data_IF_820811590460
#
_entry.id   IF_820811590460
#
_cell.length_a   1.000
_cell.length_b   1.000
_cell.length_c   1.000
_cell.angle_alpha   90.00
_cell.angle_beta   90.00
_cell.angle_gamma   90.00
#
_symmetry.space_group_name_H-M   'P 1'
#
loop_
_entity.id
_entity.type
_entity.pdbx_description
1 polymer ?
#
# COMPACT_ATOMS: atom_id res chain seq x y z
N UNK A 1 -48.26 25.90 -0.73
CA UNK A 1 -49.11 24.85 0.04
C UNK A 1 -48.92 23.59 -0.53
N UNK A 2 -48.10 23.11 -1.44
CA UNK A 2 -47.88 21.80 -2.17
C UNK A 2 -46.46 20.80 -1.88
N UNK A 3 -45.79 21.24 -1.09
CA UNK A 3 -44.24 20.66 -0.57
C UNK A 3 -44.66 19.96 0.16
N UNK A 4 -45.10 20.19 1.26
CA UNK A 4 -45.89 19.55 2.66
C UNK A 4 -46.67 18.04 2.49
N UNK A 5 -47.51 17.89 1.49
CA UNK A 5 -47.78 16.73 0.95
C UNK A 5 -46.99 15.18 0.36
N UNK A 6 -45.97 16.13 -0.11
CA UNK A 6 -45.36 14.69 -0.52
C UNK A 6 -44.07 14.17 1.11
N UNK A 7 -44.07 14.69 1.87
CA UNK A 7 -43.67 14.59 3.39
C UNK A 7 -44.32 13.23 3.77
N UNK A 8 -46.05 13.43 4.11
CA UNK A 8 -46.73 13.26 4.95
C UNK A 8 -47.44 11.99 4.14
N UNK A 9 -47.16 11.72 2.51
CA UNK A 9 -47.37 10.28 1.89
C UNK A 9 -46.45 9.57 2.07
N UNK A 10 -45.40 9.88 2.29
CA UNK A 10 -44.50 8.82 2.52
C UNK A 10 -44.22 8.33 3.98
N UNK A 11 -44.68 9.36 5.02
CA UNK A 11 -44.60 8.69 6.61
C UNK A 11 -45.78 7.80 6.70
N UNK A 12 -46.65 7.51 6.40
CA UNK A 12 -47.69 6.70 6.09
C UNK A 12 -48.49 5.43 6.01
N UNK A 13 -47.49 5.26 4.65
CA UNK A 13 -47.86 3.23 4.98
C UNK A 13 -47.69 2.62 5.32
N UNK A 14 -48.62 1.87 7.22
CA UNK A 14 -48.63 1.29 7.91
C UNK A 14 -48.23 0.10 7.33
N UNK A 15 -46.83 -0.18 8.15
CA UNK A 15 -46.53 -1.60 8.83
C UNK A 15 -47.35 -2.86 8.32
N UNK A 16 -47.40 -3.90 7.35
CA UNK A 16 -47.73 -5.15 6.95
C UNK A 16 -47.00 -5.96 7.54
N UNK A 17 -47.51 -6.21 9.00
CA UNK A 17 -46.87 -7.72 9.32
C UNK A 17 -45.43 -7.16 9.68
N UNK A 18 -44.83 -7.61 11.22
CA UNK A 18 -43.42 -7.97 11.57
C UNK A 18 -42.74 -8.93 10.72
N UNK A 19 -43.47 -10.22 10.26
CA UNK A 19 -43.00 -10.82 9.25
C UNK A 19 -42.07 -10.48 8.03
N UNK A 20 -42.65 -9.41 7.38
CA UNK A 20 -42.76 -8.66 5.91
C UNK A 20 -41.09 -7.88 6.08
N UNK A 21 -40.91 -7.31 7.37
CA UNK A 21 -39.89 -6.35 7.67
C UNK A 21 -38.51 -7.47 7.34
N UNK A 22 -38.66 -8.84 8.66
CA UNK A 22 -37.98 -9.43 8.91
C UNK A 22 -37.25 -9.74 7.46
N UNK A 23 -38.17 -10.52 6.57
CA UNK A 23 -37.94 -10.38 4.99
C UNK A 23 -37.48 -9.84 4.45
N UNK A 24 -37.66 -8.38 4.42
CA UNK A 24 -36.82 -7.30 3.54
C UNK A 24 -35.29 -7.01 4.06
N UNK A 25 -35.39 -7.16 5.73
CA UNK A 25 -34.20 -6.96 5.90
C UNK A 25 -33.46 -8.36 5.74
N UNK A 26 -33.76 -9.67 5.95
CA UNK A 26 -32.81 -10.88 5.24
C UNK A 26 -32.29 -10.54 3.52
N UNK A 27 -33.50 -10.20 3.17
CA UNK A 27 -33.23 -10.24 1.43
C UNK A 27 -32.10 -8.71 1.20
N UNK A 28 -31.95 -8.06 1.87
CA UNK A 28 -31.20 -6.87 1.90
C UNK A 28 -29.39 -7.41 2.45
N UNK A 29 -29.63 -7.88 3.03
CA UNK A 29 -28.51 -8.97 3.71
C UNK A 29 -27.88 -9.63 2.59
N UNK A 30 -28.67 -10.28 1.95
CA UNK A 30 -28.37 -11.45 0.98
C UNK A 30 -27.69 -10.69 0.03
N UNK A 31 -28.06 -9.32 -0.70
CA UNK A 31 -27.87 -8.70 -1.38
C UNK A 31 -26.87 -7.92 -1.07
N UNK A 32 -26.18 -7.55 -0.13
CA UNK A 32 -25.09 -6.39 0.19
C UNK A 32 -24.14 -7.46 0.20
N UNK A 33 -24.18 -9.07 0.86
CA UNK A 33 -23.12 -9.92 1.04
C UNK A 33 -22.59 -10.16 -0.23
N UNK A 34 -23.88 -10.31 -1.58
CA UNK A 34 -23.65 -10.62 -2.51
C UNK A 34 -22.20 -9.33 -3.47
N UNK A 35 -22.81 -8.20 -2.76
CA UNK A 35 -22.25 -7.83 -3.81
C UNK A 35 -20.93 -6.88 -3.10
N UNK A 36 -20.80 -7.17 -1.86
CA UNK A 36 -19.20 -7.17 -0.93
C UNK A 36 -18.25 -7.91 -1.83
N UNK A 37 -18.83 -9.57 -2.43
CA UNK A 37 -18.06 -10.41 -2.50
C UNK A 37 -17.70 -10.26 -4.00
N UNK A 38 -18.45 -9.39 -4.71
CA UNK A 38 -17.93 -8.83 -6.26
C UNK A 38 -17.49 -8.14 -6.03
N UNK A 39 -17.63 -7.21 -5.37
CA UNK A 39 -16.73 -6.03 -5.30
C UNK A 39 -14.55 -6.46 -4.58
N UNK A 40 -15.35 -7.09 -4.13
CA UNK A 40 -13.72 -8.03 -3.28
C UNK A 40 -13.50 -8.82 -4.18
N UNK A 41 -13.48 -10.05 -4.99
CA UNK A 41 -13.63 -10.32 -6.47
C UNK A 41 -12.99 -9.99 -7.31
N UNK A 42 -13.50 -8.51 -7.72
CA UNK A 42 -13.20 -7.77 -8.58
C UNK A 42 -11.96 -6.77 -8.06
N UNK A 43 -11.61 -6.54 -6.83
CA UNK A 43 -10.57 -5.81 -6.16
C UNK A 43 -9.46 -6.90 -6.09
N UNK A 44 -9.68 -7.94 -5.82
CA UNK A 44 -8.36 -8.64 -5.77
C UNK A 44 -7.84 -9.40 -7.34
N UNK A 45 -8.66 -9.30 -8.15
CA UNK A 45 -8.18 -9.62 -9.74
C UNK A 45 -7.52 -8.63 -9.80
N UNK A 46 -8.07 -6.98 -9.61
CA UNK A 46 -7.04 -6.26 -9.82
C UNK A 46 -5.85 -5.65 -9.09
N UNK A 47 -5.78 -6.37 -7.91
CA UNK A 47 -4.85 -6.22 -6.67
C UNK A 47 -3.90 -7.01 -7.85
N UNK A 48 -4.13 -7.94 -8.17
CA UNK A 48 -3.33 -9.15 -8.85
C UNK A 48 -2.52 -8.94 -10.30
N UNK A 49 -3.50 -8.25 -10.89
CA UNK A 49 -2.94 -7.48 -11.63
C UNK A 49 -2.24 -6.43 -12.36
N UNK A 50 -2.34 -5.42 -11.01
CA UNK A 50 -1.32 -4.95 -10.43
C UNK A 50 -0.06 -5.41 -9.84
N UNK A 51 0.06 -6.20 -9.40
CA UNK A 51 1.25 -7.08 -8.91
C UNK A 51 1.80 -7.67 -9.75
N UNK A 52 1.00 -8.61 -10.90
CA UNK A 52 1.50 -9.45 -12.14
C UNK A 52 2.29 -8.17 -13.10
N UNK A 53 1.67 -7.23 -13.37
CA UNK A 53 2.08 -5.89 -14.54
C UNK A 53 3.43 -5.34 -14.21
N UNK A 54 3.46 -5.84 -12.52
CA UNK A 54 4.91 -4.84 -11.87
C UNK A 54 5.83 -6.13 -11.69
N UNK A 55 5.22 -7.13 -11.45
CA UNK A 55 6.48 -8.30 -12.20
C UNK A 55 6.57 -8.45 -13.48
N UNK A 56 5.89 -7.84 -14.55
CA UNK A 56 6.09 -8.13 -15.77
C UNK A 56 7.17 -6.89 -16.17
N UNK A 57 7.27 -5.54 -15.78
CA UNK A 57 7.51 -4.47 -16.46
C UNK A 57 8.97 -4.15 -15.37
N UNK A 58 9.79 -3.33 -15.70
CA UNK A 58 11.12 -2.89 -15.28
C UNK A 58 10.86 -1.93 -14.07
N UNK A 59 11.85 -2.28 -13.04
CA UNK A 59 12.01 -2.05 -11.31
C UNK A 59 13.02 -1.38 -11.31
N UNK A 60 12.82 -0.30 -10.53
CA UNK A 60 13.45 0.82 -10.15
C UNK A 60 14.19 0.22 -8.55
N UNK A 61 15.32 0.54 -8.30
CA UNK A 61 16.10 0.73 -7.17
C UNK A 61 17.15 1.41 -6.77
N UNK A 62 17.02 1.75 -5.80
CA UNK A 62 18.50 2.71 -4.92
C UNK A 62 19.54 1.89 -4.98
N UNK A 63 20.89 2.38 -5.76
CA UNK A 63 22.16 1.70 -6.31
C UNK A 63 22.99 1.70 -5.06
N UNK A 64 22.60 2.60 -3.95
CA UNK A 64 23.53 1.65 -2.99
C UNK A 64 22.66 1.05 -1.78
N UNK A 65 21.26 0.90 -2.08
CA UNK A 65 20.51 -0.02 -1.01
C UNK A 65 20.74 -1.65 -1.12
N UNK A 66 20.34 -2.22 0.04
CA UNK A 66 20.64 -3.70 0.29
C UNK A 66 19.40 -4.50 -0.36
N UNK A 67 18.70 -3.73 -0.99
CA UNK A 67 17.26 -4.11 -1.94
C UNK A 67 17.96 -4.78 -2.53
N UNK A 68 18.88 -4.90 -3.08
CA UNK A 68 19.22 -5.30 -4.48
C UNK A 68 19.54 -7.08 -4.29
N UNK A 69 20.31 -6.91 -2.75
CA UNK A 69 20.37 -8.25 -2.41
C UNK A 69 19.88 -9.18 -1.69
N UNK A 70 18.85 -8.44 -1.70
CA UNK A 70 17.25 -8.45 -0.90
C UNK A 70 16.22 -9.29 -2.05
N UNK A 71 15.96 -8.59 -3.07
CA UNK A 71 14.94 -8.90 -3.87
C UNK A 71 15.63 -10.03 -5.06
N UNK A 72 16.93 -10.15 -4.87
CA UNK A 72 17.97 -11.27 -5.66
C UNK A 72 17.87 -12.63 -4.68
N UNK A 73 17.79 -12.33 -3.76
CA UNK A 73 18.43 -13.60 -2.30
C UNK A 73 16.74 -14.38 -2.08
N UNK A 74 16.31 -13.11 -2.11
CA UNK A 74 14.41 -13.81 -1.40
C UNK A 74 13.64 -14.64 -2.68
N UNK A 75 14.23 -15.09 -4.00
CA UNK A 75 13.47 -15.57 -4.98
C UNK A 75 12.41 -15.32 -5.26
N UNK A 76 12.27 -13.70 -5.07
CA UNK A 76 10.75 -12.77 -5.64
C UNK A 76 10.30 -13.09 -6.94
N UNK A 77 10.97 -13.86 -7.78
CA UNK A 77 10.99 -13.89 -9.36
C UNK A 77 11.17 -13.17 -10.08
N UNK A 78 12.00 -11.63 -10.04
CA UNK A 78 12.42 -11.04 -10.59
C UNK A 78 13.60 -11.15 -11.31
N UNK A 79 13.44 -11.10 -12.47
CA UNK A 79 15.09 -11.77 -13.30
C UNK A 79 15.44 -9.74 -13.28
N UNK A 80 16.93 -9.87 -12.49
CA UNK A 80 18.03 -9.24 -12.72
C UNK A 80 18.08 -8.37 -13.26
N UNK A 81 17.90 -8.64 -14.82
CA UNK A 81 17.97 -7.61 -15.59
C UNK A 81 16.49 -6.48 -16.58
N UNK A 82 15.47 -7.11 -15.34
CA UNK A 82 14.52 -6.03 -14.98
C UNK A 82 14.84 -4.84 -14.26
N UNK A 83 15.98 -5.02 -13.17
CA UNK A 83 16.03 -4.31 -12.26
C UNK A 83 17.32 -2.62 -12.52
N UNK A 84 16.86 -1.45 -12.38
CA UNK A 84 17.16 -0.75 -12.95
C UNK A 84 17.73 0.27 -11.83
N UNK A 85 18.80 0.42 -11.56
CA UNK A 85 19.35 1.54 -10.35
C UNK A 85 19.50 2.39 -10.34
N UNK A 86 18.97 3.73 -9.71
CA UNK A 86 18.72 4.66 -9.43
C UNK A 86 19.32 5.21 -8.60
N UNK A 87 19.90 7.07 -8.70
CA UNK A 87 20.59 7.51 -7.43
C UNK A 87 19.77 8.53 -6.57
N UNK A 88 18.66 9.17 -7.26
CA UNK A 88 17.90 10.14 -6.88
C UNK A 88 16.32 9.78 -6.74
N UNK A 89 15.50 10.82 -5.49
CA UNK A 89 14.09 11.25 -5.35
C UNK A 89 13.68 11.57 -6.93
N UNK A 90 14.75 12.28 -7.42
CA UNK A 90 14.11 13.31 -8.82
C UNK A 90 14.16 12.08 -10.02
N UNK A 91 15.05 11.01 -10.29
CA UNK A 91 15.01 10.01 -11.01
C UNK A 91 13.69 9.10 -10.65
N UNK A 92 13.78 9.14 -10.04
CA UNK A 92 12.45 7.73 -9.55
C UNK A 92 11.43 8.64 -9.90
N UNK A 93 10.73 10.13 -9.79
CA UNK A 93 9.64 10.57 -9.99
C UNK A 93 9.84 10.33 -11.98
N UNK A 94 10.57 10.87 -12.38
CA UNK A 94 11.30 10.68 -13.91
C UNK A 94 11.08 9.61 -14.19
N UNK A 95 11.38 8.64 -14.09
CA UNK A 95 11.24 6.73 -14.09
C UNK A 95 10.04 6.21 -14.05
N UNK A 96 8.85 6.63 -12.91
CA UNK A 96 8.08 6.15 -13.02
C UNK A 96 6.80 6.87 -13.47
N UNK A 97 7.11 8.31 -13.94
CA UNK A 97 6.58 9.11 -14.99
C UNK A 97 6.05 8.31 -16.27
N UNK A 98 7.30 8.09 -16.57
CA UNK A 98 7.85 7.29 -18.20
C UNK A 98 7.46 5.68 -18.38
N UNK A 99 7.34 5.02 -17.13
CA UNK A 99 6.97 3.47 -16.71
C UNK A 99 7.13 2.78 -18.33
N UNK A 100 7.16 1.63 -18.03
CA UNK A 100 8.35 0.45 -18.34
C UNK A 100 8.27 0.71 -19.94
N UNK A 101 6.87 0.72 -20.70
CA UNK A 101 6.88 0.90 -21.81
C UNK A 101 7.42 2.14 -22.91
N UNK A 102 8.17 3.05 -22.09
CA UNK A 102 9.06 4.29 -22.75
C UNK A 102 10.04 4.22 -21.86
N UNK A 103 10.80 2.99 -21.60
CA UNK A 103 12.04 3.33 -20.96
C UNK A 103 12.11 3.50 -19.56
N UNK A 104 11.72 3.62 -18.77
CA UNK A 104 10.93 4.05 -17.64
C UNK A 104 11.14 2.47 -16.63
N UNK A 105 10.61 2.66 -15.40
CA UNK A 105 9.86 1.56 -14.57
C UNK A 105 8.56 1.88 -13.84
N UNK A 106 8.08 0.85 -13.65
CA UNK A 106 6.24 0.94 -13.38
C UNK A 106 6.59 0.59 -11.31
N UNK A 107 7.47 0.48 -11.28
CA UNK A 107 7.17 0.23 -9.61
C UNK A 107 8.88 0.76 -8.94
N UNK A 108 8.81 1.03 -8.13
CA UNK A 108 10.21 1.36 -7.19
C UNK A 108 10.33 0.17 -6.06
N UNK A 109 11.53 -0.21 -5.58
CA UNK A 109 11.72 -0.82 -4.20
C UNK A 109 12.66 -0.31 -3.33
N UNK A 110 12.50 0.58 -2.57
CA UNK A 110 13.28 1.34 -1.72
C UNK A 110 12.38 0.54 0.00
N UNK A 111 13.75 1.37 0.77
CA UNK A 111 13.59 1.35 2.20
C UNK A 111 12.18 2.38 2.33
N UNK A 112 11.38 1.89 3.77
CA UNK A 112 10.34 2.63 3.71
C UNK A 112 10.16 4.28 4.10
N UNK A 113 11.08 4.58 4.84
CA UNK A 113 11.25 5.52 5.30
C UNK A 113 11.33 6.66 4.28
N UNK A 114 12.54 6.66 2.94
CA UNK A 114 12.39 6.90 1.66
C UNK A 114 10.80 7.20 0.81
N UNK A 115 10.44 6.40 0.84
CA UNK A 115 9.43 5.93 0.48
C UNK A 115 8.39 6.75 0.45
N UNK A 116 8.31 6.81 2.20
CA UNK A 116 7.37 8.08 2.52
C UNK A 116 7.56 9.57 2.19
N UNK A 117 8.60 9.52 2.09
CA UNK A 117 9.13 11.11 2.04
C UNK A 117 8.72 11.31 0.45
N UNK A 118 8.79 10.43 -0.61
CA UNK A 118 8.75 10.44 -1.95
C UNK A 118 7.12 10.35 -1.88
N UNK A 119 6.52 9.73 -1.24
CA UNK A 119 4.78 10.25 -1.34
C UNK A 119 4.25 11.12 -0.75
N UNK A 120 5.39 11.93 0.40
CA UNK A 120 4.94 13.19 0.79
C UNK A 120 5.44 14.37 -0.28
N UNK A 121 6.41 13.96 -1.27
CA UNK A 121 6.35 15.05 -1.90
C UNK A 121 5.62 14.86 -3.45
N UNK A 122 5.35 14.04 -3.45
CA UNK A 122 4.25 13.52 -4.97
C UNK A 122 2.72 12.67 -4.26
N UNK A 123 2.13 13.46 -3.20
CA UNK A 123 0.86 12.47 -2.90
C UNK A 123 0.00 12.02 -3.46
N UNK A 124 -0.25 12.87 -4.66
CA UNK A 124 -1.55 12.51 -5.72
C UNK A 124 -0.88 11.71 -6.80
N UNK A 125 0.29 11.07 -7.08
CA UNK A 125 1.08 10.24 -7.63
C UNK A 125 1.12 8.65 -7.43
N UNK A 126 1.70 8.69 -6.89
CA UNK A 126 2.56 7.32 -6.10
C UNK A 126 1.53 6.72 -4.81
N UNK A 127 1.70 5.52 -4.41
CA UNK A 127 0.94 4.71 -3.26
C UNK A 127 2.12 3.67 -3.24
N UNK A 128 2.36 3.31 -1.75
CA UNK A 128 2.95 2.48 -1.44
C UNK A 128 2.25 1.45 -1.05
N UNK A 129 2.75 0.52 -1.77
CA UNK A 129 1.91 -0.99 -1.55
C UNK A 129 2.76 -1.96 -0.10
N UNK A 130 2.22 -1.97 0.80
CA UNK A 130 2.82 -2.59 2.01
C UNK A 130 3.04 -4.02 1.98
N UNK A 131 4.23 -4.04 1.89
CA UNK A 131 4.62 -6.04 1.85
C UNK A 131 4.87 -6.28 2.97
N UNK A 132 4.34 -7.62 3.13
CA UNK A 132 4.83 -8.30 4.44
C UNK A 132 5.68 -8.23 5.05
N UNK A 133 7.21 -8.06 4.19
CA UNK A 133 8.26 -8.35 4.21
C UNK A 133 9.25 -7.64 4.96
N UNK A 134 9.21 -7.56 5.95
CA UNK A 134 10.16 -6.39 6.79
C UNK A 134 11.63 -6.91 6.64
N UNK A 135 12.46 -6.21 5.76
CA UNK A 135 13.73 -5.82 6.35
C UNK A 135 14.40 -5.17 7.75
N UNK A 136 15.23 -5.84 8.79
CA UNK A 136 15.37 -5.21 9.43
C UNK A 136 15.31 -3.39 10.31
N UNK A 137 15.14 -3.01 11.02
CA UNK A 137 15.64 -1.65 11.13
C UNK A 137 16.85 -0.90 11.05
N UNK A 138 17.06 0.10 10.88
CA UNK A 138 18.02 1.15 11.05
C UNK A 138 18.86 0.73 12.27
N UNK A 139 20.02 0.64 12.13
CA UNK A 139 21.07 1.08 13.54
C UNK A 139 22.45 1.37 13.44
N UNK A 140 22.77 1.82 14.35
CA UNK A 140 24.07 2.51 14.59
C UNK A 140 25.41 1.23 14.86
N UNK A 141 26.56 1.80 13.88
CA UNK A 141 27.86 0.68 14.02
C UNK A 141 28.88 1.34 14.27
N UNK A 142 29.37 0.46 15.67
CA UNK A 142 30.61 1.04 16.13
C UNK A 142 31.56 -0.28 16.19
N UNK A 143 33.07 0.67 16.27
CA UNK A 143 33.76 -0.62 16.55
C UNK A 143 33.92 -1.42 17.65
N UNK A 144 34.16 -2.80 17.43
CA UNK A 144 33.88 -4.05 18.65
C UNK A 144 34.79 -3.21 19.88
N UNK A 145 33.91 -3.38 20.96
CA UNK A 145 34.49 -2.84 22.36
C UNK A 145 34.11 -0.76 22.55
N UNK A 146 33.98 -0.41 21.55
CA UNK A 146 33.32 0.99 21.62
C UNK A 146 32.05 1.41 22.92
N UNK A 147 32.66 1.95 24.15
CA UNK A 147 31.69 1.96 25.15
C UNK A 147 30.40 3.19 24.59
N UNK A 148 30.92 3.82 23.41
CA UNK A 148 29.17 4.64 22.38
C UNK A 148 29.04 3.61 22.35
N UNK A 149 28.15 2.46 22.11
CA UNK A 149 27.70 1.15 21.43
C UNK A 149 26.25 1.14 22.70
N UNK A 150 26.76 1.09 23.72
CA UNK A 150 26.08 0.89 24.68
C UNK A 150 25.66 1.96 25.25
N UNK A 151 25.91 3.04 25.41
CA UNK A 151 25.54 4.57 25.21
C UNK A 151 24.29 5.00 24.35
N UNK A 152 24.53 4.56 23.11
CA UNK A 152 23.78 5.06 21.99
C UNK A 152 22.62 4.20 22.48
N UNK A 153 22.61 3.21 22.64
CA UNK A 153 21.68 1.73 22.54
C UNK A 153 20.68 1.93 23.51
N UNK A 154 20.76 2.49 24.67
CA UNK A 154 20.26 2.62 26.16
C UNK A 154 19.62 4.16 25.91
N UNK A 155 20.20 4.88 25.45
CA UNK A 155 19.38 6.62 24.82
C UNK A 155 18.35 6.51 24.20
N UNK A 156 18.56 5.03 22.69
CA UNK A 156 17.50 4.88 21.63
C UNK A 156 16.34 4.06 22.27
N UNK A 157 16.78 3.73 23.31
CA UNK A 157 15.55 2.53 23.85
C UNK A 157 14.96 3.40 24.93
N UNK A 158 15.31 4.43 26.09
CA UNK A 158 14.61 5.51 26.71
C UNK A 158 13.61 6.39 26.12
N UNK A 159 14.75 7.10 24.96
CA UNK A 159 13.62 7.68 23.97
C UNK A 159 12.47 6.85 23.42
N UNK A 160 12.61 5.74 22.71
CA UNK A 160 11.55 4.78 22.14
C UNK A 160 10.25 4.33 23.51
N UNK A 161 10.79 4.41 24.78
CA UNK A 161 9.66 4.02 25.68
C UNK A 161 8.87 5.24 26.26
N UNK A 162 9.34 6.69 25.87
CA UNK A 162 8.92 7.68 26.19
C UNK A 162 7.89 8.86 24.87
N UNK A 163 7.79 7.94 24.02
CA UNK A 163 7.34 8.59 22.23
C UNK A 163 5.94 7.69 22.38
#
# INVERSE_FOLDING_TARGET
MHLLNYLSVFAGERLRSNASRFVVSVWLFVVLILTSSYIANLSSLLTVAQIKSAKEGYIGYTTHSLVRGFVVKNNLNFNDSRLKPFQSQREYDEALRKGSKKGGVDAIIEEIPYIKILIENYPTQYTMIEFSWSTGGFGFAFTKGSPLAQDISRETLEKKEHS
#
